data_IF_514046240944
#
_entry.id   IF_514046240944
#
_cell.length_a   1.000
_cell.length_b   1.000
_cell.length_c   1.000
_cell.angle_alpha   90.00
_cell.angle_beta   90.00
_cell.angle_gamma   90.00
#
_symmetry.space_group_name_H-M   'P 1'
#
loop_
_entity.id
_entity.type
_entity.pdbx_description
1 polymer ?
#
# COMPACT_ATOMS: atom_id res chain seq x y z
N UNK A 1 -10.84 -17.37 37.19
CA UNK A 1 -11.14 -16.29 36.67
C UNK A 1 -10.04 -15.98 35.55
N UNK A 2 -10.14 -15.93 34.27
CA UNK A 2 -9.47 -16.03 33.37
C UNK A 2 -9.12 -14.53 32.97
N UNK A 3 -8.14 -13.51 33.39
CA UNK A 3 -8.27 -12.59 32.66
C UNK A 3 -7.95 -12.17 31.20
N UNK A 4 -9.18 -11.69 30.78
CA UNK A 4 -9.46 -12.04 29.24
C UNK A 4 -9.14 -10.41 28.71
N UNK A 5 -8.29 -9.40 29.55
CA UNK A 5 -8.21 -8.13 29.00
C UNK A 5 -7.69 -8.27 27.57
N UNK A 6 -8.39 -7.56 26.73
CA UNK A 6 -8.44 -7.79 25.45
C UNK A 6 -7.23 -7.10 24.82
N UNK A 7 -6.02 -8.02 24.95
CA UNK A 7 -4.97 -8.16 24.10
C UNK A 7 -5.08 -7.66 22.48
N UNK A 8 -5.15 -7.03 22.10
CA UNK A 8 -5.91 -6.75 20.57
C UNK A 8 -4.79 -7.66 19.47
N UNK A 9 -5.66 -8.76 18.30
CA UNK A 9 -4.37 -9.53 18.11
C UNK A 9 -3.61 -8.44 17.07
N UNK A 10 -2.30 -9.48 17.02
CA UNK A 10 -1.66 -8.67 15.88
C UNK A 10 -1.91 -8.01 14.33
N UNK A 11 -2.90 -8.73 14.19
CA UNK A 11 -3.84 -8.97 12.79
C UNK A 11 -4.56 -7.47 13.04
N UNK A 12 -5.67 -7.30 14.02
CA UNK A 12 -6.30 -6.51 14.59
C UNK A 12 -5.81 -5.27 14.39
N UNK A 13 -4.56 -4.74 14.91
CA UNK A 13 -3.69 -3.68 14.86
C UNK A 13 -3.20 -3.30 13.84
N UNK A 14 -2.96 -4.53 12.99
CA UNK A 14 -2.35 -3.86 11.64
C UNK A 14 -3.81 -3.53 10.86
N UNK A 15 -4.64 -4.11 10.81
CA UNK A 15 -5.66 -3.82 10.09
C UNK A 15 -6.25 -2.50 10.10
N UNK A 16 -6.49 -2.42 11.18
CA UNK A 16 -6.66 -0.49 11.71
C UNK A 16 -5.71 0.46 11.56
N UNK A 17 -4.36 0.10 11.53
CA UNK A 17 -3.26 1.01 11.34
C UNK A 17 -3.54 1.13 9.47
N UNK A 18 -3.50 0.14 8.82
CA UNK A 18 -3.69 0.21 7.45
C UNK A 18 -5.17 0.77 6.86
N UNK A 19 -6.31 0.89 7.46
CA UNK A 19 -7.01 1.37 7.31
C UNK A 19 -7.10 2.44 7.47
N UNK A 20 -6.65 3.17 8.93
CA UNK A 20 -6.12 4.83 8.93
C UNK A 20 -5.31 5.53 7.67
N UNK A 21 -4.18 4.63 7.42
CA UNK A 21 -3.57 4.89 6.40
C UNK A 21 -3.56 5.09 4.97
N UNK A 22 -4.90 4.43 5.06
CA UNK A 22 -5.48 4.45 3.31
C UNK A 22 -6.38 5.42 3.09
N UNK A 23 -6.66 6.48 3.86
CA UNK A 23 -7.22 8.09 3.97
C UNK A 23 -6.16 8.95 3.68
N UNK A 24 -4.81 8.35 3.37
CA UNK A 24 -3.99 9.43 3.49
C UNK A 24 -3.25 9.33 2.31
N UNK A 25 -2.82 9.77 1.53
CA UNK A 25 -1.48 9.94 -0.06
C UNK A 25 -0.68 9.30 0.39
N UNK A 26 -0.17 8.73 -0.56
CA UNK A 26 1.09 7.90 -1.03
C UNK A 26 2.21 8.40 -0.66
N UNK A 27 2.39 9.85 -0.64
CA UNK A 27 3.59 10.70 -0.36
C UNK A 27 3.16 11.66 0.07
N UNK A 28 4.40 12.58 0.98
CA UNK A 28 4.21 13.72 1.47
C UNK A 28 5.35 14.36 1.59
N UNK A 29 5.25 15.94 1.47
CA UNK A 29 6.75 16.74 1.85
C UNK A 29 7.29 16.53 0.21
N UNK A 30 6.55 16.65 -1.01
CA UNK A 30 7.28 16.77 -2.07
C UNK A 30 7.78 16.04 -2.46
N UNK A 31 7.37 14.42 -2.21
CA UNK A 31 7.46 13.30 -2.81
C UNK A 31 8.38 12.10 -2.36
N UNK A 32 8.44 12.72 -0.78
CA UNK A 32 8.37 11.47 -0.11
C UNK A 32 7.93 10.14 0.36
N UNK A 33 8.26 8.83 -0.21
CA UNK A 33 7.14 8.11 0.01
C UNK A 33 6.82 7.84 1.69
N UNK A 34 4.99 7.86 1.63
CA UNK A 34 4.40 7.44 2.86
C UNK A 34 5.38 5.87 3.58
N UNK A 35 5.67 5.60 4.38
CA UNK A 35 6.35 4.47 4.88
C UNK A 35 5.36 3.57 6.23
N UNK A 36 4.39 4.72 6.33
CA UNK A 36 3.32 4.16 7.20
C UNK A 36 3.21 2.77 7.49
N UNK A 37 2.39 2.07 6.39
CA UNK A 37 2.27 0.32 6.51
C UNK A 37 3.13 0.21 6.77
N UNK A 38 4.26 -0.22 6.35
CA UNK A 38 5.78 -0.89 6.47
C UNK A 38 6.42 -0.69 8.38
N UNK A 39 6.25 0.76 8.36
CA UNK A 39 6.47 0.69 10.12
C UNK A 39 5.25 0.20 11.18
N UNK A 40 4.14 0.05 10.61
CA UNK A 40 3.36 -0.19 11.62
C UNK A 40 3.57 -2.01 11.62
N UNK A 41 4.06 -2.72 10.31
CA UNK A 41 4.26 -3.89 10.29
C UNK A 41 5.36 -4.37 11.17
N UNK A 42 6.32 -3.46 10.93
CA UNK A 42 7.60 -3.68 11.70
C UNK A 42 7.49 -3.60 13.45
N UNK A 43 6.84 -2.54 13.74
CA UNK A 43 6.87 -2.44 15.10
C UNK A 43 5.93 -3.55 15.57
N UNK A 44 5.08 -4.16 15.41
CA UNK A 44 3.83 -5.00 15.53
C UNK A 44 5.30 -6.32 15.56
N UNK A 45 5.98 -6.52 14.31
CA UNK A 45 7.11 -7.57 13.87
C UNK A 45 7.90 -7.90 15.25
N UNK A 46 7.84 -6.67 15.94
CA UNK A 46 9.04 -6.16 16.41
C UNK A 46 8.56 -6.22 18.28
N UNK A 47 7.52 -6.73 18.64
CA UNK A 47 6.62 -6.59 19.48
C UNK A 47 6.00 -5.51 20.54
N UNK A 48 6.19 -4.46 19.36
CA UNK A 48 5.77 -3.03 19.96
C UNK A 48 4.35 -2.39 19.52
N UNK A 49 3.51 -3.73 19.42
CA UNK A 49 1.84 -3.50 18.77
C UNK A 49 1.20 -2.56 19.95
N UNK A 50 1.01 -1.88 20.84
CA UNK A 50 0.49 -1.36 22.10
C UNK A 50 1.20 0.06 21.18
N UNK A 51 2.31 0.44 21.04
CA UNK A 51 2.73 1.88 20.61
C UNK A 51 2.44 2.13 19.05
N UNK A 52 1.66 1.45 18.70
CA UNK A 52 1.34 1.52 16.87
C UNK A 52 0.49 2.81 16.73
N UNK A 53 -0.08 3.06 17.44
CA UNK A 53 -2.17 3.86 17.79
C UNK A 53 -1.24 5.08 17.77
N UNK A 54 -0.17 5.28 19.04
CA UNK A 54 0.35 6.52 19.76
C UNK A 54 1.29 7.04 18.35
N UNK A 55 2.30 6.42 18.02
CA UNK A 55 3.07 6.29 16.49
C UNK A 55 1.67 7.43 15.50
N UNK A 56 1.06 6.13 15.14
CA UNK A 56 0.51 6.60 13.91
C UNK A 56 -0.45 8.13 14.26
N UNK A 57 -0.86 8.77 15.11
CA UNK A 57 -1.04 9.83 15.25
C UNK A 57 -0.77 10.66 15.32
N UNK A 58 1.07 10.63 15.69
CA UNK A 58 1.84 11.54 15.20
C UNK A 58 2.35 11.32 13.64
N UNK A 59 2.39 10.63 13.05
CA UNK A 59 2.73 10.21 11.95
C UNK A 59 1.56 10.56 10.64
N UNK A 60 0.28 10.47 11.07
CA UNK A 60 -0.86 11.16 9.94
C UNK A 60 -0.75 12.40 9.51
N UNK A 61 -0.29 13.23 11.16
CA UNK A 61 -0.07 14.51 10.71
C UNK A 61 0.66 15.17 10.00
N UNK A 62 1.48 14.70 9.49
CA UNK A 62 2.61 14.51 8.41
C UNK A 62 1.94 14.15 7.09
N UNK A 63 1.29 13.56 6.64
CA UNK A 63 0.93 12.72 5.47
C UNK A 63 -0.41 14.07 4.64
N UNK A 64 -0.19 13.68 3.38
CA UNK A 64 -1.27 14.61 2.70
C UNK A 64 -2.34 13.98 2.81
N UNK A 65 -3.49 14.34 1.63
CA UNK A 65 -4.92 14.13 1.44
C UNK A 65 -4.71 12.56 -0.14
N UNK A 66 -4.99 11.80 0.42
CA UNK A 66 -5.21 11.12 -1.21
C UNK A 66 -5.41 11.77 -2.64
N UNK A 67 -4.59 11.44 -3.41
CA UNK A 67 -4.96 12.24 -4.79
C UNK A 67 -6.35 11.87 -5.34
N UNK A 68 -6.99 12.88 -6.08
CA UNK A 68 -8.34 12.09 -7.06
C UNK A 68 -8.31 10.99 -7.59
N UNK A 69 -8.73 10.56 -8.36
CA UNK A 69 -8.97 10.06 -9.36
C UNK A 69 -9.11 10.95 -10.76
N UNK A 70 -8.74 11.30 -11.64
CA UNK A 70 -8.46 11.58 -12.70
C UNK A 70 -8.90 11.07 -14.21
N UNK A 71 -8.76 9.85 -13.92
CA UNK A 71 -10.25 8.84 -15.50
C UNK A 71 -9.87 7.41 -14.68
N UNK A 72 -10.61 6.61 -15.21
CA UNK A 72 -10.76 5.00 -15.46
C UNK A 72 -9.35 4.63 -16.19
N UNK A 73 -8.59 3.28 -15.19
CA UNK A 73 -7.96 2.50 -16.35
C UNK A 73 -8.37 1.15 -16.51
N UNK A 74 -8.00 1.14 -17.39
CA UNK A 74 -8.39 -0.43 -18.33
C UNK A 74 -7.73 -1.54 -18.60
N UNK A 75 -7.95 -2.54 -19.45
CA UNK A 75 -6.73 -3.82 -19.85
C UNK A 75 -6.18 -2.99 -21.15
N UNK A 76 -6.64 -2.46 -21.44
CA UNK A 76 -6.76 -1.66 -22.67
C UNK A 76 -5.79 -0.81 -22.39
N UNK A 77 -5.95 0.35 -21.60
CA UNK A 77 -5.38 2.01 -20.89
C UNK A 77 -4.12 1.84 -20.60
N UNK A 78 -4.19 0.95 -18.89
CA UNK A 78 -2.97 0.54 -18.44
C UNK A 78 -1.40 1.13 -18.65
N UNK A 79 -1.22 0.69 -19.88
CA UNK A 79 0.42 1.17 -20.21
C UNK A 79 0.89 2.83 -20.31
N UNK A 80 -0.33 3.23 -20.77
CA UNK A 80 -0.12 4.95 -21.17
C UNK A 80 -0.30 5.68 -19.99
N UNK A 81 -0.90 4.68 -18.56
CA UNK A 81 -1.06 5.35 -17.33
C UNK A 81 -0.03 4.79 -16.21
N UNK A 82 0.96 3.97 -17.17
CA UNK A 82 2.36 4.22 -16.44
C UNK A 82 3.21 4.81 -16.24
N UNK A 83 3.94 5.13 -15.42
CA UNK A 83 4.73 6.41 -15.42
C UNK A 83 3.79 7.74 -14.70
N UNK A 84 2.79 7.69 -14.88
CA UNK A 84 2.15 9.25 -14.47
C UNK A 84 2.08 9.29 -13.36
N UNK A 85 2.19 10.22 -12.39
CA UNK A 85 2.06 10.53 -10.90
C UNK A 85 0.55 11.11 -10.11
N UNK A 86 0.40 11.46 -11.68
CA UNK A 86 -1.46 12.18 -11.11
C UNK A 86 -1.94 10.94 -11.51
N UNK A 87 -1.65 10.19 -11.76
CA UNK A 87 -3.20 8.37 -12.15
C UNK A 87 -2.79 7.29 -10.77
N UNK A 88 -2.28 7.61 -9.82
CA UNK A 88 -2.01 7.24 -8.60
C UNK A 88 -3.44 6.67 -8.18
N UNK A 89 -4.24 7.72 -7.97
CA UNK A 89 -5.83 7.05 -7.22
C UNK A 89 -6.46 6.50 -8.41
N UNK A 90 -6.32 6.67 -9.81
CA UNK A 90 -7.09 5.47 -11.24
C UNK A 90 -6.18 3.84 -10.73
N UNK A 91 -5.09 4.02 -10.17
CA UNK A 91 -4.61 2.37 -10.21
C UNK A 91 -4.79 1.94 -8.76
N UNK A 92 -5.07 2.85 -7.88
CA UNK A 92 -5.68 2.16 -6.92
C UNK A 92 -7.36 1.49 -7.01
N UNK A 93 -8.11 2.11 -7.64
CA UNK A 93 -9.41 1.85 -8.03
C UNK A 93 -8.94 0.61 -9.13
N UNK A 94 -8.25 0.93 -10.44
CA UNK A 94 -7.88 -0.30 -11.02
C UNK A 94 -7.76 -1.88 -10.23
N UNK A 95 -6.42 -1.48 -9.21
CA UNK A 95 -6.05 -2.81 -8.74
C UNK A 95 -7.13 -3.41 -7.95
N UNK A 96 -7.76 -2.47 -6.78
CA UNK A 96 -8.69 -3.02 -6.32
C UNK A 96 -10.26 -3.36 -6.72
N UNK A 97 -10.31 -3.28 -7.85
CA UNK A 97 -11.26 -4.23 -8.36
C UNK A 97 -10.91 -5.15 -8.93
N UNK A 98 -9.77 -5.61 -9.33
CA UNK A 98 -9.28 -6.89 -9.55
C UNK A 98 -8.62 -7.96 -7.80
N UNK A 99 -8.68 -7.26 -7.12
CA UNK A 99 -8.47 -7.83 -5.90
C UNK A 99 -9.83 -8.20 -5.63
N UNK A 100 -10.79 -7.36 -5.22
CA UNK A 100 -12.45 -7.33 -5.00
C UNK A 100 -12.55 -8.78 -6.35
N UNK A 101 -11.94 -9.45 -7.13
CA UNK A 101 -12.93 -10.10 -7.82
C UNK A 101 -11.89 -11.62 -8.14
N UNK A 102 -10.36 -11.70 -7.84
CA UNK A 102 -9.24 -11.92 -7.64
C UNK A 102 -8.75 -12.56 -6.52
N UNK A 103 -8.03 -13.79 -6.08
CA UNK A 103 -7.19 -13.96 -4.96
C UNK A 103 -5.99 -13.03 -5.15
N UNK A 104 -5.05 -12.43 -4.11
CA UNK A 104 -4.19 -11.49 -4.16
C UNK A 104 -2.92 -11.98 -5.13
N UNK A 105 -3.06 -13.87 -4.44
CA UNK A 105 -1.76 -13.76 -5.24
C UNK A 105 -1.77 -13.85 -7.09
N UNK A 106 -3.06 -14.22 -7.65
CA UNK A 106 -3.14 -14.44 -9.06
C UNK A 106 -3.36 -12.86 -9.48
N UNK A 107 -3.54 -12.04 -8.87
CA UNK A 107 -3.72 -10.25 -9.17
C UNK A 107 -1.66 -9.97 -9.62
N UNK A 108 -1.24 -10.35 -8.20
CA UNK A 108 0.52 -10.26 -8.14
C UNK A 108 0.91 -11.05 -8.77
N UNK A 109 0.88 -11.97 -9.15
CA UNK A 109 1.25 -12.91 -10.96
C UNK A 109 1.09 -12.29 -11.75
N UNK A 110 -0.23 -11.79 -12.11
CA UNK A 110 -0.27 -11.31 -13.62
C UNK A 110 0.31 -9.96 -13.42
N UNK A 111 0.52 -9.21 -12.32
CA UNK A 111 0.89 -8.15 -12.68
C UNK A 111 2.77 -7.97 -12.01
N UNK A 112 3.09 -8.57 -11.48
CA UNK A 112 4.50 -8.74 -11.56
C UNK A 112 5.28 -8.43 -12.58
N UNK A 113 4.98 -9.67 -13.71
CA UNK A 113 5.90 -9.22 -14.98
C UNK A 113 6.01 -8.01 -15.69
N UNK A 114 4.67 -7.17 -15.31
CA UNK A 114 4.28 -6.46 -16.16
C UNK A 114 5.39 -5.00 -15.26
N UNK A 115 5.33 -5.37 -14.07
CA UNK A 115 6.16 -4.29 -13.38
C UNK A 115 7.19 -4.17 -13.07
N UNK A 116 8.15 -5.76 -13.55
CA UNK A 116 9.57 -5.98 -13.35
C UNK A 116 10.44 -4.77 -13.60
N UNK A 117 10.13 -4.01 -15.06
CA UNK A 117 10.94 -3.28 -15.98
C UNK A 117 11.23 -1.85 -15.00
N UNK A 118 10.06 -1.51 -14.41
CA UNK A 118 10.35 -0.31 -13.35
C UNK A 118 10.40 -0.59 -12.05
N UNK A 119 10.91 -1.56 -11.55
CA UNK A 119 11.31 -2.24 -10.22
C UNK A 119 12.24 -0.79 -9.72
N UNK A 120 13.45 -0.40 -10.70
CA UNK A 120 14.47 0.46 -10.03
C UNK A 120 13.50 1.62 -9.92
N UNK A 121 12.48 2.08 -10.23
CA UNK A 121 12.24 2.82 -10.54
C UNK A 121 11.71 3.75 -8.57
N UNK A 122 11.66 4.91 -8.40
CA UNK A 122 11.31 5.22 -6.91
C UNK A 122 12.18 4.63 -5.82
N UNK A 123 13.35 4.60 -6.30
CA UNK A 123 14.23 4.06 -5.33
C UNK A 123 13.95 2.52 -4.51
N UNK A 124 13.69 1.63 -5.31
CA UNK A 124 12.65 0.29 -4.99
C UNK A 124 11.50 0.15 -4.07
N UNK A 125 11.34 1.35 -3.72
CA UNK A 125 10.22 1.48 -2.70
C UNK A 125 8.85 0.72 -3.31
N UNK A 126 8.19 0.38 -4.81
CA UNK A 126 7.74 -0.63 -4.89
C UNK A 126 7.71 -2.01 -4.57
N UNK A 127 8.71 -2.38 -4.72
CA UNK A 127 9.39 -3.82 -4.12
C UNK A 127 9.53 -4.45 -2.43
N UNK A 128 9.72 -2.90 -2.11
CA UNK A 128 9.90 -3.29 -0.16
C UNK A 128 8.52 -2.98 0.34
N UNK A 129 7.35 -1.95 0.00
CA UNK A 129 6.02 -2.11 -0.02
C UNK A 129 5.09 -3.67 -0.10
N UNK A 130 5.59 -4.00 -1.38
CA UNK A 130 4.92 -5.44 -1.81
C UNK A 130 5.30 -6.68 -1.09
N UNK A 131 6.65 -6.57 -0.81
CA UNK A 131 7.07 -7.21 0.32
C UNK A 131 6.51 -7.59 1.86
N UNK A 132 6.70 -6.27 2.64
CA UNK A 132 5.86 -5.82 3.36
C UNK A 132 4.18 -6.59 3.83
N UNK A 133 3.48 -6.16 2.56
CA UNK A 133 2.37 -6.55 2.00
C UNK A 133 1.89 -8.06 2.17
N UNK A 134 3.19 -8.67 1.16
CA UNK A 134 3.19 -10.32 1.17
C UNK A 134 3.37 -10.92 2.33
N UNK A 135 4.25 -10.41 3.29
CA UNK A 135 4.20 -10.84 5.08
C UNK A 135 3.31 -10.87 5.78
N UNK A 136 2.45 -9.36 5.73
CA UNK A 136 1.14 -8.91 6.46
C UNK A 136 -0.07 -9.71 5.66
N UNK A 137 -0.63 -10.52 4.64
CA UNK A 137 -1.19 -10.95 4.32
C UNK A 137 -1.36 -12.32 4.71
N UNK A 138 -2.84 -12.65 5.11
CA UNK A 138 -2.96 -14.30 5.54
C UNK A 138 -2.90 -14.87 4.14
N UNK A 139 -2.46 -16.51 4.27
CA UNK A 139 -2.64 -17.41 3.55
C UNK A 139 -3.83 -17.33 2.55
N UNK A 140 -4.88 -16.79 3.54
CA UNK A 140 -6.43 -16.75 2.66
C UNK A 140 -6.47 -15.83 1.85
N UNK A 141 -7.50 -16.03 0.80
CA UNK A 141 -7.53 -15.22 -0.60
C UNK A 141 -8.66 -13.81 -0.26
N UNK A 142 -8.60 -13.50 1.02
CA UNK A 142 -9.02 -12.31 1.03
C UNK A 142 -8.43 -11.05 2.22
N UNK A 143 -8.19 -10.03 1.35
CA UNK A 143 -7.39 -8.77 2.14
C UNK A 143 -5.78 -8.11 1.12
N UNK A 144 -6.20 -7.13 1.62
CA UNK A 144 -7.03 -6.23 1.26
C UNK A 144 -6.01 -4.95 0.43
N UNK A 145 -7.06 -3.98 -0.23
CA UNK A 145 -6.63 -3.04 -1.38
C UNK A 145 -5.25 -1.76 -1.50
N UNK A 146 -5.18 -1.56 0.32
CA UNK A 146 -4.28 -0.17 0.63
C UNK A 146 -2.85 -0.57 0.36
N UNK A 147 -2.55 -2.10 0.34
CA UNK A 147 -0.78 -2.67 0.16
C UNK A 147 -0.50 -2.26 -1.16
N UNK A 148 -1.17 -2.87 -2.20
CA UNK A 148 -0.81 -2.84 -3.52
C UNK A 148 -1.31 -1.89 -4.42
N UNK A 149 -1.97 -1.17 -4.08
CA UNK A 149 -2.48 -0.05 -4.82
C UNK A 149 -1.25 1.48 -4.75
N UNK A 150 -0.68 1.68 -3.27
CA UNK A 150 -0.05 2.15 -3.12
C UNK A 150 2.09 2.25 -4.13
N UNK A 151 1.84 1.27 -4.94
CA UNK A 151 2.30 1.03 -5.74
C UNK A 151 2.89 1.27 -7.31
N UNK A 152 1.92 1.98 -7.76
CA UNK A 152 2.04 2.08 -8.98
C UNK A 152 2.62 3.48 -9.34
N UNK A 153 2.09 4.74 -8.10
CA UNK A 153 2.65 5.33 -8.32
C UNK A 153 4.48 5.22 -8.21
N UNK A 154 5.11 4.89 -7.67
CA UNK A 154 6.42 5.03 -7.39
C UNK A 154 7.36 4.35 -8.28
N UNK A 155 6.57 3.86 -9.07
CA UNK A 155 7.34 2.93 -10.53
C UNK A 155 7.78 4.00 -11.61
N UNK A 156 7.44 5.45 -11.31
CA UNK A 156 7.18 6.18 -12.74
C UNK A 156 8.18 7.15 -12.21
N UNK A 157 8.77 7.99 -11.93
CA UNK A 157 9.73 9.27 -11.42
C UNK A 157 11.06 8.73 -12.25
N UNK A 158 11.19 7.88 -13.05
CA UNK A 158 12.26 8.13 -14.26
C UNK A 158 12.53 8.54 -16.07
N UNK A 159 11.19 8.86 -16.12
CA UNK A 159 11.28 9.76 -17.41
C UNK A 159 11.68 11.63 -17.50
N UNK A 160 12.84 11.83 -17.39
CA UNK A 160 13.30 13.03 -17.99
C UNK A 160 15.04 13.21 -17.73
N UNK A 161 15.12 12.73 -19.35
CA UNK A 161 16.63 14.10 -19.89
C UNK A 161 17.04 12.79 -21.56
#
# INVERSE_FOLDING_TARGET
>A
MSDRSGALRHGDVLDESLARLAATGPEWGGGLSNHGPMAAEAMIGLGHQDDVARWLDRYLRRLEEPPRPTGRITDRTWRAALGDPRRVADWELYLGDQLAEDPWRSVLARWWPRLVPGLAAAATHGIIRTSHAARGLPPSPRRPTCWLTARSASATSTRSS
#
